data_IF_044684443666
#
_entry.id   IF_044684443666
#
_cell.length_a   1.000
_cell.length_b   1.000
_cell.length_c   1.000
_cell.angle_alpha   90.00
_cell.angle_beta   90.00
_cell.angle_gamma   90.00
#
_symmetry.space_group_name_H-M   'P 1'
#
loop_
_entity.id
_entity.type
_entity.pdbx_description
1 polymer ?
#
# COMPACT_ATOMS: atom_id res chain seq x y z
N UNK A 1 6.72 -70.86 23.84
CA UNK A 1 4.88 -70.69 23.89
C UNK A 1 5.34 -69.06 23.92
N UNK A 2 4.92 -68.11 23.11
CA UNK A 2 5.14 -66.85 22.67
C UNK A 2 4.41 -65.80 23.68
N UNK A 3 5.44 -64.93 24.79
CA UNK A 3 4.55 -63.99 25.31
C UNK A 3 4.47 -62.45 24.66
N UNK A 4 3.53 -62.30 24.16
CA UNK A 4 3.25 -60.27 23.81
C UNK A 4 3.31 -60.05 24.16
N UNK A 5 3.80 -58.50 24.36
CA UNK A 5 3.77 -57.21 25.27
C UNK A 5 2.52 -56.30 24.78
N UNK A 6 1.62 -56.44 25.88
CA UNK A 6 0.61 -55.31 25.37
C UNK A 6 1.44 -53.77 25.38
N UNK A 7 1.57 -53.34 24.24
CA UNK A 7 1.90 -51.44 24.58
C UNK A 7 0.74 -51.13 24.39
N UNK A 8 0.16 -50.18 25.58
CA UNK A 8 -0.88 -49.42 25.63
C UNK A 8 -0.57 -48.31 24.77
N UNK A 9 -1.13 -47.72 23.87
CA UNK A 9 -0.49 -46.35 23.34
C UNK A 9 -1.63 -45.59 24.05
N UNK A 10 -1.78 -44.39 24.71
CA UNK A 10 -2.17 -43.15 25.43
C UNK A 10 -2.57 -42.41 23.46
N UNK A 11 -4.04 -42.41 23.55
CA UNK A 11 -5.16 -41.63 22.29
C UNK A 11 -4.71 -40.16 22.81
N UNK A 12 -4.24 -39.34 22.54
CA UNK A 12 -4.40 -37.34 23.13
C UNK A 12 -5.46 -37.00 22.20
N UNK A 13 -7.05 -37.44 22.52
CA UNK A 13 -7.51 -36.21 22.27
C UNK A 13 -7.33 -34.65 21.79
N UNK A 14 -6.70 -34.48 20.64
CA UNK A 14 -6.62 -33.11 20.64
C UNK A 14 -8.19 -32.98 20.27
N UNK A 15 -8.82 -31.59 21.26
CA UNK A 15 -9.78 -30.80 20.74
C UNK A 15 -9.39 -29.75 19.72
N UNK A 16 -9.50 -29.78 18.46
CA UNK A 16 -9.80 -29.14 17.81
C UNK A 16 -11.02 -27.37 18.06
N UNK A 17 -10.24 -26.55 18.67
CA UNK A 17 -11.29 -25.53 19.09
C UNK A 17 -11.20 -24.63 17.91
N UNK A 18 -12.29 -24.94 16.93
CA UNK A 18 -12.66 -24.06 16.11
C UNK A 18 -13.13 -23.00 16.47
N UNK A 19 -11.89 -21.51 16.96
CA UNK A 19 -12.14 -20.68 16.93
C UNK A 19 -12.95 -19.81 15.93
N UNK A 20 -14.15 -19.16 15.61
CA UNK A 20 -14.88 -18.86 14.16
C UNK A 20 -13.81 -17.05 14.35
N UNK A 21 -12.55 -17.04 14.02
CA UNK A 21 -12.43 -15.24 14.08
C UNK A 21 -12.66 -14.78 13.12
N UNK A 22 -14.36 -14.90 12.85
CA UNK A 22 -15.22 -13.47 12.47
C UNK A 22 -14.80 -12.29 13.01
N UNK A 23 -13.83 -12.08 13.05
CA UNK A 23 -14.10 -10.42 13.38
C UNK A 23 -14.79 -9.87 11.98
N UNK A 24 -16.15 -9.21 12.04
CA UNK A 24 -16.54 -8.73 11.01
C UNK A 24 -15.79 -7.69 10.92
N UNK A 25 -15.19 -7.34 9.55
CA UNK A 25 -14.34 -6.31 9.12
C UNK A 25 -15.46 -5.61 9.30
N UNK A 26 -15.27 -4.07 9.82
CA UNK A 26 -15.71 -2.89 10.06
C UNK A 26 -15.09 -2.03 8.67
N UNK A 27 -15.39 -1.91 7.69
CA UNK A 27 -14.75 -1.08 6.81
C UNK A 27 -14.93 -0.15 6.66
N UNK A 28 -16.31 0.15 7.38
CA UNK A 28 -16.44 1.65 7.60
C UNK A 28 -15.66 2.65 8.66
N UNK A 29 -15.30 1.77 9.83
CA UNK A 29 -14.31 2.11 11.01
C UNK A 29 -12.80 1.85 10.01
N UNK A 30 -12.65 1.15 9.70
CA UNK A 30 -11.02 1.04 9.49
C UNK A 30 -10.93 1.87 8.08
N UNK A 31 -11.36 1.95 7.21
CA UNK A 31 -11.44 3.14 6.26
C UNK A 31 -11.64 4.16 6.49
N UNK A 32 -12.06 4.73 7.60
CA UNK A 32 -12.12 5.95 8.20
C UNK A 32 -10.59 6.72 8.76
N UNK A 33 -10.00 5.96 9.60
CA UNK A 33 -8.32 6.03 9.99
C UNK A 33 -7.96 6.65 8.74
N UNK A 34 -6.49 7.63 9.43
CA UNK A 34 -6.09 8.51 7.69
C UNK A 34 -4.30 8.55 8.23
N UNK A 35 -4.13 7.70 7.43
CA UNK A 35 -2.69 7.93 6.90
C UNK A 35 -1.63 8.92 7.66
N UNK A 36 -0.93 9.23 8.32
CA UNK A 36 -0.22 9.68 9.15
C UNK A 36 0.91 9.26 9.20
N UNK A 37 2.54 9.85 8.62
CA UNK A 37 3.88 9.99 8.76
C UNK A 37 4.69 11.08 8.52
N UNK A 38 5.34 11.21 9.61
CA UNK A 38 6.08 12.54 9.23
C UNK A 38 5.30 13.83 8.85
N UNK A 39 5.89 14.05 8.27
CA UNK A 39 5.30 15.99 7.27
C UNK A 39 4.13 15.22 6.27
N UNK A 40 3.78 14.07 5.98
CA UNK A 40 2.58 13.46 5.20
C UNK A 40 1.42 12.91 5.94
N UNK A 41 0.12 14.18 6.69
CA UNK A 41 -0.62 13.51 7.38
C UNK A 41 -1.81 13.62 6.24
N UNK A 42 -2.84 13.47 7.40
CA UNK A 42 -4.12 13.06 6.99
C UNK A 42 -4.54 12.67 5.52
N UNK A 43 -3.76 12.00 5.07
CA UNK A 43 -3.94 11.05 4.16
C UNK A 43 -5.41 9.81 3.91
N UNK A 44 -6.44 9.74 3.06
CA UNK A 44 -7.02 8.63 3.22
C UNK A 44 -6.97 8.23 1.29
N UNK A 45 -8.09 7.65 0.95
CA UNK A 45 -8.23 7.26 0.00
C UNK A 45 -8.20 8.07 -1.56
N UNK A 46 -7.56 7.83 -2.32
CA UNK A 46 -7.60 6.20 -2.51
C UNK A 46 -5.89 5.37 -2.40
N UNK A 47 -5.53 6.21 -1.05
CA UNK A 47 -4.24 5.39 -0.31
C UNK A 47 -4.87 4.34 0.61
N UNK A 48 -3.53 3.76 1.14
CA UNK A 48 -3.76 2.09 2.13
C UNK A 48 -2.65 2.34 2.46
N UNK A 49 -2.15 1.61 3.32
CA UNK A 49 -0.83 0.90 4.55
C UNK A 49 -0.83 2.26 6.06
N UNK A 50 -0.18 1.58 6.73
CA UNK A 50 0.00 2.46 7.73
C UNK A 50 -0.72 2.20 8.92
N UNK A 51 -1.75 1.51 9.52
CA UNK A 51 -3.08 1.44 9.94
C UNK A 51 -4.41 1.39 8.73
N UNK A 52 -4.36 2.33 7.73
CA UNK A 52 -5.11 1.48 6.98
C UNK A 52 -5.06 0.32 6.34
N UNK A 53 -5.99 -0.56 6.10
CA UNK A 53 -6.30 -1.66 5.39
C UNK A 53 -6.20 -1.53 3.95
N UNK A 54 -5.17 -2.80 3.40
CA UNK A 54 -5.35 -2.87 1.85
C UNK A 54 -6.85 -2.55 0.79
N UNK A 55 -8.12 -3.01 1.78
CA UNK A 55 -9.80 -2.83 1.15
C UNK A 55 -9.96 -0.86 0.77
N UNK A 56 -9.19 -0.27 1.91
CA UNK A 56 -9.32 1.28 1.62
C UNK A 56 -8.30 2.09 0.79
N UNK A 57 -8.12 1.54 0.06
CA UNK A 57 -7.32 1.87 -0.85
C UNK A 57 -6.77 0.87 -2.47
N UNK A 58 -5.90 1.58 -3.78
CA UNK A 58 -5.86 1.20 -4.95
C UNK A 58 -4.48 -0.01 -4.43
N UNK A 59 -4.71 -1.07 -4.63
CA UNK A 59 -3.32 -2.31 -4.63
C UNK A 59 -1.78 -1.22 -5.19
N UNK A 60 -1.54 -0.05 -5.69
CA UNK A 60 -0.34 0.09 -5.80
C UNK A 60 -0.05 1.81 -5.16
N UNK A 61 -1.23 2.17 -4.39
CA UNK A 61 -1.23 3.70 -3.90
C UNK A 61 -0.88 3.12 -2.14
N UNK A 62 -0.31 2.12 -2.37
CA UNK A 62 -0.15 1.48 -0.89
C UNK A 62 1.41 2.58 0.24
N UNK A 63 0.86 3.16 1.00
CA UNK A 63 1.91 4.02 1.64
C UNK A 63 2.44 3.31 2.48
N UNK A 64 3.92 3.37 3.10
CA UNK A 64 5.04 2.64 4.17
C UNK A 64 5.34 4.06 4.95
N UNK A 65 5.13 3.45 6.02
CA UNK A 65 5.98 4.70 6.98
C UNK A 65 7.70 3.82 7.64
N UNK A 66 8.56 4.56 7.58
CA UNK A 66 9.45 4.06 8.59
C UNK A 66 10.16 5.07 8.97
N UNK A 67 10.92 5.40 10.55
CA UNK A 67 11.54 6.58 11.06
C UNK A 67 11.04 8.05 10.51
N UNK A 68 9.29 8.19 10.41
CA UNK A 68 9.08 9.27 9.83
C UNK A 68 8.78 9.85 8.60
N UNK A 69 9.66 9.12 7.74
CA UNK A 69 9.46 8.69 5.85
C UNK A 69 8.49 7.85 5.45
N UNK A 70 7.96 8.68 4.56
CA UNK A 70 6.83 8.06 4.13
C UNK A 70 6.83 7.85 2.57
N UNK A 71 7.10 6.49 2.07
CA UNK A 71 7.60 5.94 1.35
C UNK A 71 6.27 4.92 0.29
N UNK A 72 6.32 5.18 -1.39
CA UNK A 72 5.71 4.30 -2.20
C UNK A 72 6.41 3.41 -3.31
N UNK A 73 6.19 2.25 -3.41
CA UNK A 73 6.36 0.92 -4.11
C UNK A 73 5.92 1.65 -5.44
N UNK A 74 6.60 1.57 -6.67
CA UNK A 74 6.08 1.99 -8.09
C UNK A 74 6.71 0.89 -8.97
N UNK A 75 6.14 -0.28 -9.41
CA UNK A 75 7.00 -1.13 -10.60
C UNK A 75 8.32 -1.32 -10.27
N UNK A 76 8.66 -1.81 -9.01
CA UNK A 76 9.88 -2.35 -8.37
C UNK A 76 10.76 -1.38 -8.03
N UNK A 77 10.45 -0.39 -8.25
CA UNK A 77 11.62 0.87 -7.30
C UNK A 77 10.51 1.90 -6.35
N UNK A 78 11.28 2.00 -5.30
CA UNK A 78 10.91 2.50 -4.11
C UNK A 78 10.83 3.98 -4.08
N UNK A 79 9.76 5.13 -4.04
CA UNK A 79 10.11 6.26 -3.61
C UNK A 79 9.61 6.73 -2.16
N UNK A 80 10.38 7.84 -2.02
CA UNK A 80 10.53 8.86 -0.80
C UNK A 80 8.95 10.12 -1.40
N UNK A 81 7.76 9.58 -0.74
CA UNK A 81 6.65 10.70 -0.54
C UNK A 81 7.09 12.12 -0.43
N UNK A 82 7.33 12.84 -0.98
CA UNK A 82 7.44 14.45 -0.42
C UNK A 82 6.62 15.81 -0.42
N UNK A 83 5.44 14.99 -1.03
CA UNK A 83 4.24 15.81 -0.99
C UNK A 83 2.86 14.67 -1.74
N UNK A 84 1.40 15.08 -1.25
CA UNK A 84 0.42 14.37 -1.65
C UNK A 84 -0.78 15.52 -1.68
N UNK A 85 -1.33 15.85 -2.58
CA UNK A 85 -2.34 16.69 -2.86
C UNK A 85 -3.33 16.35 -3.20
N UNK A 86 -4.36 15.89 -2.07
CA UNK A 86 -5.93 15.17 -2.65
C UNK A 86 -6.76 16.09 -3.15
N UNK A 87 -6.78 17.39 -2.80
CA UNK A 87 -8.14 17.98 -2.87
C UNK A 87 -8.21 18.86 -4.45
N UNK A 88 -7.14 19.07 -4.84
CA UNK A 88 -7.42 19.87 -6.14
C UNK A 88 -6.54 19.41 -7.35
N UNK A 89 -5.26 18.63 -7.46
CA UNK A 89 -4.99 18.13 -8.27
C UNK A 89 -4.46 16.73 -8.53
N UNK A 90 -4.95 15.85 -7.08
CA UNK A 90 -4.55 14.70 -6.96
C UNK A 90 -2.86 14.23 -7.82
N UNK A 91 -2.48 15.00 -6.83
CA UNK A 91 -0.72 14.97 -6.88
C UNK A 91 -0.11 13.97 -6.01
N UNK A 92 1.22 13.36 -6.54
CA UNK A 92 1.99 12.75 -5.60
C UNK A 92 3.44 13.79 -6.25
N UNK A 93 3.97 14.01 -5.20
CA UNK A 93 5.49 14.83 -5.36
C UNK A 93 6.75 13.65 -4.97
N UNK A 94 7.32 13.19 -5.72
CA UNK A 94 7.95 11.87 -5.54
C UNK A 94 9.53 12.06 -5.99
N UNK A 95 10.33 11.27 -5.20
CA UNK A 95 11.88 11.46 -5.36
C UNK A 95 12.09 9.75 -5.04
N UNK A 96 13.12 9.26 -5.60
CA UNK A 96 13.52 7.69 -5.37
C UNK A 96 14.28 7.70 -4.41
N UNK A 97 14.12 6.80 -3.44
CA UNK A 97 14.40 6.89 -1.94
C UNK A 97 16.08 6.93 -2.45
N UNK A 98 16.60 5.71 -3.30
CA UNK A 98 17.64 5.42 -3.22
C UNK A 98 19.04 7.03 -3.69
N UNK A 99 18.29 8.01 -4.47
CA UNK A 99 18.93 8.72 -4.54
C UNK A 99 18.66 10.04 -3.74
N UNK A 100 17.94 10.51 -2.75
CA UNK A 100 17.66 11.43 -2.00
C UNK A 100 18.90 11.74 -1.01
N UNK A 101 19.64 10.69 -0.43
CA UNK A 101 20.73 11.02 0.29
C UNK A 101 22.01 10.74 -0.84
N UNK A 102 22.37 9.91 -1.94
CA UNK A 102 23.49 9.66 -2.17
C UNK A 102 23.20 8.76 -3.68
N UNK A 103 23.87 10.30 -4.65
CA UNK A 103 23.35 9.80 -6.43
C UNK A 103 24.14 8.91 -6.83
N UNK A 104 25.63 8.82 -6.22
CA UNK A 104 26.54 7.93 -6.93
C UNK A 104 26.47 6.25 -6.19
N UNK A 105 25.60 6.34 -5.96
CA UNK A 105 25.31 4.76 -5.09
C UNK A 105 24.16 3.68 -5.48
N UNK A 106 23.42 3.97 -6.62
CA UNK A 106 22.20 3.66 -7.00
C UNK A 106 22.00 2.00 -6.38
N UNK A 107 20.70 1.68 -5.92
CA UNK A 107 20.23 0.79 -6.07
C UNK A 107 19.28 -0.15 -7.01
N UNK A 108 18.63 0.89 -7.39
CA UNK A 108 17.50 0.27 -9.05
C UNK A 108 17.69 0.96 -9.89
N UNK A 109 17.37 0.19 -11.29
CA UNK A 109 17.71 0.56 -12.23
C UNK A 109 16.84 1.60 -12.59
N UNK A 110 16.14 1.89 -14.37
CA UNK A 110 15.87 2.97 -14.42
C UNK A 110 14.38 3.58 -13.62
N UNK A 111 14.04 4.89 -13.77
CA UNK A 111 12.82 4.93 -12.99
C UNK A 111 11.83 4.78 -13.99
N UNK A 112 11.12 4.03 -13.06
CA UNK A 112 10.33 3.53 -13.75
C UNK A 112 8.70 3.82 -12.98
N UNK A 113 7.46 3.97 -14.33
CA UNK A 113 6.43 4.55 -13.57
C UNK A 113 5.56 4.19 -14.19
N UNK A 114 4.08 3.61 -13.56
CA UNK A 114 2.99 2.76 -13.82
C UNK A 114 2.37 3.86 -14.75
N UNK A 115 2.48 4.34 -16.43
CA UNK A 115 1.40 4.82 -17.10
C UNK A 115 0.14 4.45 -16.97
N UNK A 116 -0.57 3.24 -16.70
CA UNK A 116 -1.90 2.97 -16.72
C UNK A 116 -2.50 4.22 -15.53
N UNK A 117 -1.80 4.58 -14.22
CA UNK A 117 -2.09 4.80 -12.42
C UNK A 117 -1.57 6.34 -12.73
N UNK A 118 -0.33 6.68 -13.92
CA UNK A 118 0.26 7.96 -13.10
C UNK A 118 0.34 8.72 -14.35
N UNK A 119 0.41 9.94 -14.69
CA UNK A 119 1.01 10.73 -15.09
C UNK A 119 1.59 11.80 -14.71
N UNK A 120 3.17 12.20 -15.79
CA UNK A 120 3.51 13.13 -15.33
C UNK A 120 2.98 14.36 -15.16
N UNK A 121 3.28 15.57 -14.56
CA UNK A 121 2.85 16.50 -14.19
C UNK A 121 4.32 17.91 -15.17
N UNK A 122 3.39 18.48 -16.01
CA UNK A 122 4.24 19.30 -17.06
C UNK A 122 5.25 19.85 -15.76
N UNK A 123 6.88 20.63 -16.92
CA UNK A 123 7.64 20.81 -15.96
C UNK A 123 8.72 19.86 -15.30
N UNK A 124 8.64 18.71 -15.95
CA UNK A 124 9.99 17.77 -15.23
C UNK A 124 10.40 17.33 -16.90
N UNK A 125 11.84 16.48 -16.39
CA UNK A 125 12.42 16.31 -17.62
C UNK A 125 13.19 14.77 -17.43
N UNK A 126 13.34 14.22 -18.49
CA UNK A 126 14.07 13.08 -17.98
C UNK A 126 15.59 13.09 -18.33
N UNK A 127 16.19 13.26 -17.21
CA UNK A 127 17.42 13.25 -16.87
C UNK A 127 18.69 11.54 -17.12
N UNK A 128 19.95 11.91 -17.79
CA UNK A 128 20.20 10.70 -18.07
C UNK A 128 21.93 10.39 -17.02
N UNK A 129 21.96 9.63 -15.36
CA UNK A 129 23.06 9.80 -15.33
C UNK A 129 24.04 8.95 -15.69
N UNK A 130 25.19 9.33 -15.48
CA UNK A 130 26.56 8.69 -16.33
C UNK A 130 27.45 8.26 -15.73
N UNK A 131 27.50 7.51 -14.87
CA UNK A 131 28.89 6.56 -14.44
C UNK A 131 30.03 6.10 -14.87
N UNK A 132 30.84 6.54 -14.20
CA UNK A 132 32.30 5.91 -14.54
C UNK A 132 32.73 6.01 -16.01
N UNK A 133 32.39 6.71 -16.71
CA UNK A 133 32.62 7.06 -18.35
C UNK A 133 34.36 7.48 -18.57
N UNK A 134 34.62 6.68 -19.62
CA UNK A 134 35.80 7.13 -19.85
C UNK A 134 36.63 8.40 -20.58
N UNK A 135 35.44 9.51 -21.23
CA UNK A 135 35.66 10.46 -22.20
C UNK A 135 34.85 11.30 -22.25
N UNK A 136 34.89 11.74 -20.53
CA UNK A 136 34.13 12.74 -19.77
C UNK A 136 34.76 14.35 -19.99
N UNK A 137 34.83 14.86 -21.19
CA UNK A 137 36.05 15.93 -20.98
C UNK A 137 35.20 17.41 -20.59
N UNK A 138 33.45 17.11 -20.36
CA UNK A 138 32.39 17.71 -19.97
C UNK A 138 31.60 17.24 -18.72
N UNK A 139 31.82 18.17 -17.48
CA UNK A 139 30.39 18.44 -16.53
C UNK A 139 30.37 16.97 -15.60
N UNK A 140 31.71 15.98 -15.25
CA UNK A 140 31.77 14.71 -14.82
C UNK A 140 31.89 15.29 -13.14
N UNK A 141 30.99 14.91 -12.26
CA UNK A 141 31.39 15.36 -10.84
C UNK A 141 31.96 14.22 -9.45
N UNK A 142 32.89 14.63 -9.24
CA UNK A 142 33.84 13.35 -8.53
C UNK A 142 32.68 12.97 -6.96
N UNK A 143 32.59 11.71 -7.12
CA UNK A 143 31.60 11.06 -6.06
C UNK A 143 32.66 11.22 -5.22
N UNK A 144 32.29 10.77 -3.56
CA UNK A 144 32.69 10.63 -2.41
C UNK A 144 33.32 9.08 -2.45
N UNK A 145 34.66 8.88 -1.76
CA UNK A 145 35.72 7.76 -2.13
C UNK A 145 34.67 6.47 -1.86
N UNK A 146 33.71 6.20 -1.00
CA UNK A 146 33.10 4.98 -0.14
C UNK A 146 32.07 4.79 -1.18
N UNK A 147 31.57 5.52 -1.67
CA UNK A 147 30.50 5.31 -2.81
C UNK A 147 30.89 4.40 -4.05
N UNK A 148 29.68 3.47 -4.91
CA UNK A 148 29.88 2.83 -6.01
C UNK A 148 30.21 3.16 -7.21
N UNK A 149 30.18 4.46 -7.92
CA UNK A 149 31.12 5.02 -8.62
C UNK A 149 31.75 6.04 -7.89
N UNK A 150 32.99 6.42 -8.80
CA UNK A 150 34.20 7.17 -8.27
C UNK A 150 33.55 8.87 -9.14
N UNK A 151 32.87 9.08 -10.39
CA UNK A 151 32.32 10.04 -10.83
C UNK A 151 30.66 9.86 -11.64
N UNK A 152 30.22 11.02 -11.72
CA UNK A 152 28.36 11.11 -12.18
C UNK A 152 28.77 12.28 -12.95
N UNK A 153 28.32 12.39 -14.31
CA UNK A 153 27.56 12.67 -15.09
C UNK A 153 26.12 13.09 -15.52
N UNK A 154 25.47 14.34 -15.45
CA UNK A 154 24.46 14.48 -15.86
C UNK A 154 23.87 15.01 -17.17
N UNK A 155 23.18 14.34 -18.03
CA UNK A 155 23.05 15.20 -19.28
C UNK A 155 21.01 15.07 -19.79
N UNK A 156 20.86 16.04 -20.83
CA UNK A 156 19.34 15.98 -20.89
C UNK A 156 19.37 14.57 -21.72
N UNK A 157 17.84 13.70 -21.39
CA UNK A 157 18.07 12.59 -21.98
C UNK A 157 18.10 12.32 -23.96
N UNK A 158 17.15 13.53 -24.26
CA UNK A 158 17.20 14.10 -25.38
C UNK A 158 18.58 14.06 -26.09
N UNK A 159 19.43 14.16 -25.62
CA UNK A 159 20.76 14.15 -26.19
C UNK A 159 21.05 12.79 -26.23
N UNK A 160 21.40 12.16 -27.47
CA UNK A 160 22.31 11.22 -27.73
C UNK A 160 24.15 11.15 -27.75
N UNK A 161 23.83 11.11 -26.37
CA UNK A 161 25.31 10.81 -25.79
C UNK A 161 25.32 9.71 -25.80
N UNK A 162 27.09 8.95 -26.01
CA UNK A 162 26.92 7.85 -25.49
C UNK A 162 28.56 7.50 -25.42
N UNK A 163 28.86 7.59 -24.53
CA UNK A 163 30.20 7.59 -24.08
C UNK A 163 30.61 6.31 -23.29
N UNK A 164 31.12 5.32 -23.11
CA UNK A 164 31.23 4.50 -22.92
C UNK A 164 31.52 4.45 -21.30
N UNK A 165 30.71 4.06 -20.50
CA UNK A 165 30.12 4.44 -19.20
C UNK A 165 29.94 2.68 -18.23
N UNK A 166 30.95 2.91 -17.21
CA UNK A 166 30.12 1.19 -16.68
C UNK A 166 28.53 1.18 -16.38
N UNK A 167 28.22 2.35 -15.64
CA UNK A 167 26.37 2.16 -15.90
C UNK A 167 25.98 3.77 -16.26
N UNK A 168 25.02 3.43 -16.30
CA UNK A 168 23.54 4.27 -16.84
C UNK A 168 22.27 4.46 -16.38
N UNK A 169 21.87 5.61 -15.99
CA UNK A 169 20.42 5.40 -15.53
C UNK A 169 19.57 6.42 -15.77
N UNK A 170 18.40 6.67 -16.15
CA UNK A 170 17.54 7.48 -16.66
C UNK A 170 16.39 7.39 -15.13
N UNK A 171 16.51 9.36 -14.98
CA UNK A 171 15.49 9.68 -13.79
C UNK A 171 15.06 11.12 -14.36
N UNK A 172 14.10 11.02 -13.44
CA UNK A 172 12.93 12.21 -13.72
C UNK A 172 13.05 13.38 -12.80
N UNK A 173 13.12 14.52 -13.14
CA UNK A 173 13.82 15.62 -12.06
C UNK A 173 12.96 16.90 -12.35
N UNK A 174 12.38 17.75 -11.66
CA UNK A 174 11.73 19.26 -11.59
C UNK A 174 12.99 20.14 -12.44
N UNK A 175 12.97 20.02 -13.72
CA UNK A 175 13.75 21.38 -14.42
C UNK A 175 12.58 21.62 -15.61
N UNK A 176 11.46 22.38 -15.53
CA UNK A 176 10.72 22.73 -16.01
C UNK A 176 11.66 23.47 -17.88
N UNK A 177 12.63 24.27 -17.65
CA UNK A 177 13.70 24.44 -18.85
C UNK A 177 14.43 23.52 -19.55
N UNK A 178 15.24 22.30 -18.61
CA UNK A 178 16.37 21.66 -19.02
C UNK A 178 17.57 22.15 -18.88
N UNK A 179 17.61 23.37 -17.97
CA UNK A 179 18.94 24.34 -18.22
C UNK A 179 19.31 24.13 -16.55
N UNK A 180 18.78 23.73 -15.49
CA UNK A 180 18.93 23.50 -14.00
C UNK A 180 20.74 22.48 -14.23
N UNK A 181 20.16 21.77 -14.75
CA UNK A 181 21.35 20.28 -14.77
C UNK A 181 22.20 21.09 -15.64
N UNK A 182 22.59 21.85 -16.79
CA UNK A 182 23.49 22.50 -17.32
C UNK A 182 24.51 23.47 -16.54
N UNK A 183 23.87 24.19 -15.38
CA UNK A 183 24.14 25.45 -14.00
C UNK A 183 25.19 24.14 -13.34
N UNK A 184 25.03 23.00 -13.02
CA UNK A 184 25.49 22.24 -11.90
C UNK A 184 26.86 22.07 -11.91
N UNK A 185 27.53 22.63 -10.72
CA UNK A 185 28.83 22.54 -10.46
C UNK A 185 29.54 21.44 -9.93
N UNK A 186 28.87 20.78 -9.18
CA UNK A 186 29.39 19.42 -8.59
C UNK A 186 28.24 18.15 -7.78
N UNK A 187 28.67 17.42 -7.48
CA UNK A 187 27.66 16.38 -7.23
C UNK A 187 26.46 16.91 -5.98
N UNK A 188 26.93 17.44 -5.44
CA UNK A 188 25.77 18.29 -4.25
C UNK A 188 24.88 18.88 -5.11
N UNK A 189 25.13 20.00 -5.53
CA UNK A 189 23.93 20.36 -6.60
C UNK A 189 23.28 19.50 -7.10
N UNK A 190 24.04 18.56 -7.48
CA UNK A 190 22.96 17.65 -8.62
C UNK A 190 22.32 16.41 -7.23
N UNK A 191 22.64 16.68 -6.50
CA UNK A 191 21.74 15.66 -5.47
C UNK A 191 20.64 16.87 -4.96
N UNK A 192 21.05 18.19 -5.00
CA UNK A 192 19.59 18.77 -4.32
C UNK A 192 19.32 18.91 -5.26
N UNK A 193 19.18 19.17 -7.00
CA UNK A 193 18.27 18.72 -8.10
C UNK A 193 17.21 17.53 -8.20
N UNK A 194 18.13 16.64 -7.75
CA UNK A 194 17.52 15.20 -7.37
C UNK A 194 16.17 14.71 -6.64
N UNK A 195 17.30 15.70 -5.08
CA UNK A 195 16.24 15.79 -3.92
C UNK A 195 14.76 16.73 -4.21
N UNK A 196 15.05 17.66 -5.01
CA UNK A 196 13.72 18.36 -5.03
C UNK A 196 12.63 17.25 -5.98
N UNK A 197 12.99 16.32 -6.32
CA UNK A 197 12.01 15.36 -7.02
C UNK A 197 11.33 15.71 -8.18
N UNK A 198 10.27 14.81 -8.40
CA UNK A 198 8.97 15.68 -9.77
C UNK A 198 7.80 15.03 -9.21
N UNK A 199 6.63 15.84 -10.13
CA UNK A 199 5.05 15.80 -9.35
C UNK A 199 4.40 14.73 -10.33
N UNK A 200 4.02 13.38 -10.04
CA UNK A 200 2.72 12.76 -10.86
C UNK A 200 1.33 13.22 -10.52
N UNK A 201 0.82 12.54 -11.28
CA UNK A 201 -0.94 13.07 -11.05
C UNK A 201 -1.32 11.53 -11.04
N UNK A 202 -1.75 10.67 -10.07
CA UNK A 202 -2.72 9.49 -9.79
C UNK A 202 -4.02 9.54 -10.37
N UNK A 203 -4.17 8.41 -11.63
CA UNK A 203 -5.11 8.31 -12.08
C UNK A 203 -6.66 7.54 -11.61
N UNK A 204 -7.19 7.66 -10.51
CA UNK A 204 -8.21 6.90 -10.02
C UNK A 204 -10.03 7.77 -10.29
N UNK A 205 -10.58 6.89 -10.43
CA UNK A 205 -12.04 7.11 -10.43
C UNK A 205 -12.70 8.03 -8.71
N UNK A 206 -12.79 9.15 -8.89
CA UNK A 206 -13.10 9.74 -7.52
C UNK A 206 -14.03 9.63 -7.57
N UNK A 207 -15.25 9.96 -8.75
CA UNK A 207 -16.82 10.16 -8.71
C UNK A 207 -17.33 9.60 -8.03
N UNK A 208 -17.34 7.56 -7.91
CA UNK A 208 -17.46 6.71 -6.99
C UNK A 208 -17.10 7.25 -5.36
N UNK A 209 -16.48 7.79 -5.06
CA UNK A 209 -15.86 7.91 -3.78
C UNK A 209 -16.37 9.33 -3.55
N UNK A 210 -16.71 10.23 -4.26
CA UNK A 210 -17.16 11.76 -3.53
C UNK A 210 -18.97 11.41 -3.37
N UNK A 211 -19.65 10.77 -4.07
CA UNK A 211 -20.88 9.86 -3.95
C UNK A 211 -21.26 9.68 -2.45
N UNK A 212 -20.16 8.58 -2.43
CA UNK A 212 -20.10 7.66 -0.70
C UNK A 212 -20.23 8.70 0.20
N UNK A 213 -18.91 9.64 -0.05
CA UNK A 213 -18.50 10.83 1.23
C UNK A 213 -19.53 11.81 1.24
N UNK A 214 -20.30 12.04 0.23
CA UNK A 214 -21.81 12.95 0.45
C UNK A 214 -22.62 12.00 0.76
N UNK A 215 -22.73 10.59 1.15
CA UNK A 215 -23.94 10.01 1.69
C UNK A 215 -23.08 9.86 3.18
N UNK A 216 -22.20 10.31 3.96
CA UNK A 216 -21.42 9.64 4.68
C UNK A 216 -20.97 8.25 4.60
N UNK A 217 -20.95 7.96 3.98
CA UNK A 217 -19.90 7.18 3.93
C UNK A 217 -18.12 7.08 4.00
N UNK A 218 -17.77 5.93 3.84
CA UNK A 218 -15.43 5.76 3.66
C UNK A 218 -15.58 5.30 2.30
N UNK A 219 -14.87 5.67 1.83
CA UNK A 219 -14.49 5.07 0.27
C UNK A 219 -13.34 3.98 0.95
N UNK A 220 -13.44 3.02 0.02
CA UNK A 220 -12.86 1.75 -0.22
C UNK A 220 -12.64 1.09 -1.31
N UNK A 221 -11.45 -0.10 -1.83
CA UNK A 221 -11.29 -0.37 -2.98
C UNK A 221 -11.62 -2.07 -2.70
N UNK A 222 -12.11 -2.72 -3.32
CA UNK A 222 -12.35 -4.18 -4.06
C UNK A 222 -11.17 -4.68 -5.05
N UNK A 223 -10.33 -5.16 -4.25
CA UNK A 223 -9.12 -5.69 -5.50
C UNK A 223 -9.85 -7.15 -6.50
N UNK A 224 -11.18 -7.80 -6.02
CA UNK A 224 -11.31 -8.75 -6.58
C UNK A 224 -11.82 -8.15 -7.92
N UNK A 225 -13.05 -7.10 -7.73
CA UNK A 225 -14.08 -6.60 -8.76
C UNK A 225 -13.21 -5.32 -9.41
N UNK A 226 -11.62 -4.78 -9.01
CA UNK A 226 -11.36 -3.73 -9.21
C UNK A 226 -12.14 -2.48 -9.18
N UNK A 227 -13.27 -2.61 -8.20
CA UNK A 227 -13.88 -1.27 -8.25
C UNK A 227 -14.16 -0.63 -6.60
N UNK A 228 -14.14 0.94 -6.99
CA UNK A 228 -14.24 2.01 -5.59
C UNK A 228 -15.53 1.49 -4.76
N UNK A 229 -15.81 1.30 -3.66
CA UNK A 229 -16.78 0.36 -2.99
C UNK A 229 -17.15 1.56 -1.79
N UNK A 230 -18.61 2.11 -1.28
CA UNK A 230 -18.51 2.85 -0.08
C UNK A 230 -18.98 1.88 1.06
N UNK A 231 -18.38 2.10 2.08
CA UNK A 231 -18.79 1.09 3.22
C UNK A 231 -19.32 2.67 4.01
N UNK A 232 -20.86 2.31 4.72
CA UNK A 232 -21.29 3.02 5.06
C UNK A 232 -21.57 2.70 7.15
N UNK A 233 -21.94 3.82 7.63
CA UNK A 233 -22.15 3.18 9.23
C UNK A 233 -23.61 2.80 9.34
N UNK A 234 -23.06 1.21 9.95
CA UNK A 234 -24.25 0.51 10.59
C UNK A 234 -24.59 -0.54 9.15
N UNK A 235 -23.59 -0.78 8.02
CA UNK A 235 -24.07 -1.51 7.69
C UNK A 235 -22.85 -2.79 7.08
N UNK A 236 -23.36 -3.63 7.14
CA UNK A 236 -22.14 -4.56 6.95
C UNK A 236 -21.76 -4.96 5.43
N UNK A 237 -22.34 -4.37 3.91
CA UNK A 237 -22.70 -4.74 2.98
C UNK A 237 -21.73 -3.09 2.14
N UNK A 238 -21.20 -3.58 1.12
CA UNK A 238 -20.57 -2.27 0.58
C UNK A 238 -21.61 -2.23 -0.59
N UNK A 239 -22.13 -0.57 -0.60
CA UNK A 239 -22.77 -0.28 -1.39
C UNK A 239 -22.31 0.50 -2.31
N UNK A 240 -23.38 1.27 -3.40
CA UNK A 240 -22.68 2.47 -4.09
C UNK A 240 -22.90 4.07 -3.49
N UNK A 241 -23.60 4.21 -2.38
CA UNK A 241 -23.70 5.34 -1.58
C UNK A 241 -24.84 4.59 0.05
N UNK A 242 -24.50 5.57 0.77
CA UNK A 242 -25.45 4.93 2.23
C UNK A 242 -26.76 5.69 2.13
N UNK A 243 -27.89 5.32 1.73
CA UNK A 243 -29.05 5.13 1.98
C UNK A 243 -29.57 5.25 3.13
N UNK A 244 -29.92 6.27 3.61
CA UNK A 244 -30.71 6.50 4.80
C UNK A 244 -31.56 5.35 4.98
N UNK A 245 -31.64 4.59 5.35
CA UNK A 245 -32.60 3.22 5.94
C UNK A 245 -32.92 3.54 7.42
N UNK A 246 -34.28 4.65 7.43
CA UNK A 246 -34.31 4.76 8.67
C UNK A 246 -35.30 3.36 8.62
N UNK A 247 -33.96 2.29 9.79
CA UNK A 247 -34.65 0.76 10.36
C UNK A 247 -34.39 1.60 12.06
N UNK A 248 -35.10 2.17 12.38
CA UNK A 248 -35.89 2.14 13.76
C UNK A 248 -36.59 0.95 13.55
N UNK A 249 -35.84 0.15 14.16
CA UNK A 249 -37.10 -1.36 14.77
C UNK A 249 -37.46 -1.27 15.99
N UNK A 250 -38.30 -0.46 16.11
CA UNK A 250 -39.62 -0.28 17.24
C UNK A 250 -39.75 -1.56 17.52
N UNK A 251 -39.77 -2.27 19.19
CA UNK A 251 -39.86 -3.03 19.53
C UNK A 251 -39.62 -5.19 19.16
N UNK A 252 -39.24 -5.55 20.37
CA UNK A 252 -39.10 -6.77 19.69
C UNK A 252 -40.02 -7.52 20.48
N UNK A 253 -40.79 -8.13 19.35
CA UNK A 253 -41.81 -9.06 19.52
C UNK A 253 -40.82 -10.82 19.59
N UNK A 254 -40.57 -11.20 20.91
CA UNK A 254 -40.25 -12.38 20.96
C UNK A 254 -40.92 -13.47 20.45
N UNK A 255 -40.58 -14.49 19.43
CA UNK A 255 -40.84 -15.47 19.13
C UNK A 255 -40.29 -16.54 19.77
N UNK A 256 -41.43 -17.26 20.47
CA UNK A 256 -41.62 -18.24 21.24
C UNK A 256 -40.38 -19.41 21.04
N UNK A 257 -39.59 -20.12 21.80
CA UNK A 257 -38.58 -21.19 21.42
C UNK A 257 -39.70 -22.35 20.87
N UNK A 258 -39.13 -22.70 19.66
CA UNK A 258 -39.85 -23.86 19.32
C UNK A 258 -38.11 -24.97 19.21
N UNK A 259 -38.42 -25.66 20.83
CA UNK A 259 -37.93 -26.78 21.22
C UNK A 259 -37.69 -27.84 19.68
N UNK A 260 -36.41 -27.90 18.91
CA UNK A 260 -36.88 -28.75 17.99
C UNK A 260 -35.74 -29.77 18.73
N UNK A 261 -36.26 -31.26 18.60
CA UNK A 261 -35.93 -32.02 19.64
C UNK A 261 -34.95 -32.86 18.53
N UNK A 262 -33.71 -33.10 18.80
CA UNK A 262 -32.85 -33.89 17.72
C UNK A 262 -32.30 -34.87 18.42
N UNK A 263 -33.11 -36.06 18.05
CA UNK A 263 -32.82 -37.53 18.37
C UNK A 263 -31.51 -38.11 18.02
N UNK A 264 -30.67 -37.43 18.99
CA UNK A 264 -29.21 -38.48 19.24
C UNK A 264 -30.16 -40.15 18.72
N UNK A 265 -29.31 -40.85 17.62
CA UNK A 265 -29.02 -41.73 17.60
C UNK A 265 -27.83 -42.84 18.02
N UNK A 266 -27.97 -42.92 19.32
CA UNK A 266 -26.80 -43.74 19.83
C UNK A 266 -26.96 -45.26 19.11
N UNK A 267 -25.36 -45.73 18.77
CA UNK A 267 -25.69 -47.34 18.90
C UNK A 267 -25.31 -48.38 19.86
N UNK A 268 -25.68 -48.77 20.24
CA UNK A 268 -25.73 -49.84 21.58
C UNK A 268 -24.52 -50.39 21.56
N UNK A 269 -24.12 -50.49 23.23
CA UNK A 269 -23.87 -51.31 24.01
C UNK A 269 -23.41 -50.91 25.72
N UNK A 270 -24.47 -51.37 26.60
CA UNK A 270 -23.73 -51.24 28.16
C UNK A 270 -23.32 -50.32 28.93
N UNK A 271 -24.84 -49.78 29.84
CA UNK A 271 -24.62 -49.69 30.96
C UNK A 271 -24.70 -48.25 31.61
N UNK A 272 -25.55 -47.96 32.29
CA UNK A 272 -25.09 -46.87 33.57
C UNK A 272 -25.14 -45.26 33.06
N UNK A 273 -25.87 -44.80 33.20
CA UNK A 273 -26.52 -43.56 34.17
C UNK A 273 -28.26 -43.51 34.19
N UNK A 274 -28.63 -43.79 34.72
CA UNK A 274 -30.12 -43.59 34.82
C UNK A 274 -30.15 -41.67 35.69
N UNK A 275 -31.02 -41.30 34.73
CA UNK A 275 -31.56 -39.84 35.14
C UNK A 275 -32.14 -39.72 36.37
N UNK A 276 -32.06 -38.78 36.46
CA UNK A 276 -32.50 -37.80 37.72
C UNK A 276 -33.07 -36.17 37.85
N UNK A 277 -33.66 -35.40 37.00
CA UNK A 277 -33.95 -34.42 36.77
C UNK A 277 -34.98 -34.29 38.09
N UNK A 278 -34.87 -32.99 38.59
CA UNK A 278 -35.72 -32.39 39.47
C UNK A 278 -35.13 -31.10 40.21
N UNK A 279 -35.52 -29.65 39.93
CA UNK A 279 -36.09 -28.75 40.35
C UNK A 279 -34.87 -27.16 40.15
N UNK A 280 -36.19 -26.33 39.30
CA UNK A 280 -35.95 -25.38 38.89
C UNK A 280 -35.28 -24.55 38.40
#
# INVERSE_FOLDING_TARGET
MKSWLFFSSPFAFFVFINIPLASSFDGYTSCSNKFNCGEITNVGFPFWGYGRPESCGYPELNLTCSESVTTIGIMGVQYRVLKINQEAEETLKLVRDDYYDKICSPKFGDTKLNSNLFDYVSGSVDVKLLYDCTSSSQGDFSCPKDETYGNVAAVLAAFPVYPMCKSQMVIRIQDSMGLGIISLENVTELEQAVREGFEVKYKVDSAKCDECVGSKGVCGYDWGLSETVCHCPNQSSASRNCSATAEAIDNPVLPSAKVFNMTLFCPMDMDLCARGLQKF
#
